data_IF_595877986450
#
_entry.id   IF_595877986450
#
_cell.length_a   1.000
_cell.length_b   1.000
_cell.length_c   1.000
_cell.angle_alpha   90.00
_cell.angle_beta   90.00
_cell.angle_gamma   90.00
#
_symmetry.space_group_name_H-M   'P 1'
#
loop_
_entity.id
_entity.type
_entity.pdbx_description
1 polymer ?
#
# COMPACT_ATOMS: atom_id res chain seq x y z
N UNK A 1 -65.85 52.84 45.28
CA UNK A 1 -64.79 52.13 45.92
C UNK A 1 -64.69 50.81 45.90
N UNK A 2 -65.64 49.63 45.45
CA UNK A 2 -65.63 48.48 44.81
C UNK A 2 -65.82 48.44 43.71
N UNK A 3 -65.74 49.15 42.51
CA UNK A 3 -65.71 48.63 41.15
C UNK A 3 -64.30 48.88 40.54
N UNK A 4 -63.41 50.10 41.49
CA UNK A 4 -62.06 49.97 41.17
C UNK A 4 -61.18 48.45 41.14
N UNK A 5 -61.74 48.17 42.18
CA UNK A 5 -60.91 46.78 42.60
C UNK A 5 -61.46 45.62 42.31
N UNK A 6 -62.63 45.62 41.39
CA UNK A 6 -62.70 44.52 40.27
C UNK A 6 -62.34 44.54 39.22
N UNK A 7 -62.03 45.77 38.29
CA UNK A 7 -61.44 46.30 37.29
C UNK A 7 -59.66 45.54 37.33
N UNK A 8 -59.24 46.10 38.18
CA UNK A 8 -57.42 45.60 38.49
C UNK A 8 -57.85 44.21 38.49
N UNK A 9 -58.47 43.21 38.97
CA UNK A 9 -58.05 42.00 39.34
C UNK A 9 -58.41 41.50 37.97
N UNK A 10 -59.77 42.05 36.97
CA UNK A 10 -59.46 41.49 35.54
C UNK A 10 -58.25 41.64 34.66
N UNK A 11 -57.79 42.83 34.77
CA UNK A 11 -56.82 43.13 34.29
C UNK A 11 -55.32 42.83 34.60
N UNK A 12 -55.31 42.40 35.73
CA UNK A 12 -53.97 41.83 36.64
C UNK A 12 -54.23 40.09 35.85
N UNK A 13 -55.36 39.64 36.04
CA UNK A 13 -55.76 37.98 35.75
C UNK A 13 -55.20 38.12 34.00
N UNK A 14 -55.85 39.35 33.44
CA UNK A 14 -55.14 38.82 31.96
C UNK A 14 -53.77 39.24 31.85
N UNK A 15 -53.10 39.69 32.49
CA UNK A 15 -51.47 40.30 32.09
C UNK A 15 -51.24 39.25 32.95
N UNK A 16 -51.41 38.40 33.52
CA UNK A 16 -50.58 36.95 34.09
C UNK A 16 -50.67 36.12 32.65
N UNK A 17 -52.12 35.99 32.81
CA UNK A 17 -52.49 34.51 31.33
C UNK A 17 -51.17 35.29 30.01
N UNK A 18 -51.36 36.88 29.94
CA UNK A 18 -49.87 36.61 28.75
C UNK A 18 -48.78 36.15 28.50
N UNK A 19 -48.37 36.77 30.10
CA UNK A 19 -46.98 36.89 30.48
C UNK A 19 -46.60 35.09 30.95
N UNK A 20 -47.64 34.28 31.14
CA UNK A 20 -47.56 32.86 31.05
C UNK A 20 -47.54 32.16 29.75
N UNK A 21 -48.15 32.99 28.41
CA UNK A 21 -48.40 32.16 26.90
C UNK A 21 -46.99 32.28 26.55
N UNK A 22 -46.32 34.28 26.82
CA UNK A 22 -45.13 34.41 26.06
C UNK A 22 -44.25 33.47 26.44
N UNK A 23 -44.03 32.89 27.82
CA UNK A 23 -42.93 32.25 28.59
C UNK A 23 -43.11 30.97 28.15
N UNK A 24 -44.32 29.86 27.61
CA UNK A 24 -44.85 28.91 26.63
C UNK A 24 -43.75 29.33 25.51
N UNK A 25 -43.83 30.03 25.10
CA UNK A 25 -43.75 30.56 23.20
C UNK A 25 -41.86 30.78 23.10
N UNK A 26 -41.57 31.45 24.38
CA UNK A 26 -40.21 31.86 23.98
C UNK A 26 -39.20 29.76 24.49
N UNK A 27 -40.32 29.27 25.73
CA UNK A 27 -39.52 28.11 25.79
C UNK A 27 -39.69 27.22 24.30
N UNK A 28 -40.46 27.00 23.95
CA UNK A 28 -40.58 26.63 22.53
C UNK A 28 -40.12 27.14 21.48
N UNK A 29 -39.99 28.35 21.62
CA UNK A 29 -38.35 28.59 20.64
C UNK A 29 -37.27 28.49 20.71
N UNK A 30 -36.59 28.28 22.01
CA UNK A 30 -35.17 27.51 22.56
C UNK A 30 -35.54 26.07 21.84
N UNK A 31 -36.49 25.89 22.69
CA UNK A 31 -36.02 24.14 22.54
C UNK A 31 -35.84 23.82 20.55
N UNK A 32 -37.20 24.40 19.84
CA UNK A 32 -36.97 24.09 18.40
C UNK A 32 -35.17 24.61 17.94
N UNK A 33 -35.50 25.86 18.54
CA UNK A 33 -33.30 25.89 17.75
C UNK A 33 -32.78 25.11 18.17
N UNK A 34 -32.26 24.41 19.46
CA UNK A 34 -31.74 23.57 19.78
C UNK A 34 -31.61 22.19 18.84
N UNK A 35 -32.93 21.76 19.04
CA UNK A 35 -33.28 20.57 17.91
C UNK A 35 -32.96 20.61 16.61
N UNK A 36 -33.06 21.97 15.82
CA UNK A 36 -32.46 22.22 14.41
C UNK A 36 -31.08 22.22 14.49
N UNK A 37 -30.20 22.51 15.72
CA UNK A 37 -28.53 22.65 15.22
C UNK A 37 -28.42 21.50 15.88
N UNK A 38 -29.18 20.42 16.09
CA UNK A 38 -28.88 18.90 16.44
C UNK A 38 -28.86 18.53 15.27
N UNK A 39 -30.09 18.39 14.75
CA UNK A 39 -30.62 17.70 13.62
C UNK A 39 -29.44 17.84 12.20
N UNK A 40 -28.94 19.40 11.90
CA UNK A 40 -28.47 19.18 10.81
C UNK A 40 -26.83 18.69 10.77
N UNK A 41 -25.65 18.10 11.87
CA UNK A 41 -24.83 17.55 11.62
C UNK A 41 -25.20 15.59 11.58
N UNK A 42 -26.60 15.35 10.62
CA UNK A 42 -26.38 14.09 10.95
C UNK A 42 -26.15 13.65 9.27
N UNK A 43 -26.21 14.72 8.18
CA UNK A 43 -25.68 14.50 6.52
C UNK A 43 -24.80 14.32 6.82
N UNK A 44 -23.52 14.81 7.59
CA UNK A 44 -21.91 14.09 7.13
C UNK A 44 -21.83 12.91 6.80
N UNK A 45 -21.52 12.36 5.14
CA UNK A 45 -21.40 10.91 4.91
C UNK A 45 -20.56 10.38 5.65
N UNK A 46 -21.33 9.18 5.83
CA UNK A 46 -20.92 8.34 6.63
C UNK A 46 -19.04 8.33 5.88
N UNK A 47 -18.07 8.81 7.05
CA UNK A 47 -16.82 8.69 6.80
C UNK A 47 -16.20 6.98 6.74
N UNK A 48 -16.52 6.21 6.00
CA UNK A 48 -16.10 4.77 6.12
C UNK A 48 -14.31 4.79 6.04
N UNK A 49 -14.59 4.63 7.56
CA UNK A 49 -12.66 4.61 7.60
C UNK A 49 -12.15 3.06 7.57
N UNK A 50 -11.90 2.84 6.59
CA UNK A 50 -11.30 1.59 5.82
C UNK A 50 -9.67 1.27 6.69
N UNK A 51 -9.96 0.21 7.02
CA UNK A 51 -8.34 0.19 7.20
C UNK A 51 -7.49 0.00 6.19
N UNK A 52 -6.71 0.10 5.85
CA UNK A 52 -5.86 0.08 4.44
C UNK A 52 -4.97 -1.22 4.56
N UNK A 53 -5.48 -1.97 3.61
CA UNK A 53 -5.03 -3.18 3.33
C UNK A 53 -3.43 -3.55 2.34
N UNK A 54 -2.31 -4.02 2.80
CA UNK A 54 -1.15 -4.21 2.40
C UNK A 54 -1.09 -5.69 1.64
N UNK A 55 -0.71 -5.89 0.60
CA UNK A 55 -0.64 -7.43 0.10
C UNK A 55 -0.50 -7.67 -1.12
N UNK A 56 0.78 -8.10 -1.06
CA UNK A 56 1.97 -8.38 -2.01
C UNK A 56 1.96 -9.86 -2.15
N UNK A 57 1.76 -9.64 -3.45
CA UNK A 57 1.96 -11.33 -4.25
C UNK A 57 3.58 -11.39 -5.05
N UNK A 58 4.21 -12.55 -5.32
CA UNK A 58 5.86 -12.47 -5.93
C UNK A 58 5.42 -13.40 -6.50
N UNK A 59 5.44 -13.34 -8.07
CA UNK A 59 5.61 -14.85 -8.88
C UNK A 59 6.53 -14.82 -9.46
N UNK A 60 7.18 -16.01 -10.28
CA UNK A 60 8.22 -16.53 -11.27
C UNK A 60 7.44 -16.59 -12.68
N UNK A 61 8.28 -16.47 -13.60
CA UNK A 61 7.99 -17.39 -15.03
C UNK A 61 8.80 -18.47 -15.05
N UNK A 62 7.97 -19.41 -15.19
CA UNK A 62 8.28 -20.79 -15.29
C UNK A 62 8.49 -20.83 -17.01
N UNK A 63 9.75 -21.37 -17.25
CA UNK A 63 10.42 -22.31 -18.53
C UNK A 63 8.49 -22.67 -19.67
N UNK A 64 7.90 -22.79 -19.06
CA UNK A 64 6.31 -22.87 -20.20
C UNK A 64 5.89 -21.24 -20.41
N UNK A 65 6.46 -20.37 -19.90
CA UNK A 65 6.13 -18.94 -19.97
C UNK A 65 4.84 -18.75 -18.62
N UNK A 66 3.99 -19.60 -17.79
CA UNK A 66 3.48 -19.58 -16.70
C UNK A 66 3.73 -18.37 -15.65
N UNK A 67 3.03 -17.80 -15.22
CA UNK A 67 3.58 -17.14 -13.69
C UNK A 67 2.92 -18.17 -12.56
N UNK A 68 3.64 -18.67 -11.59
CA UNK A 68 3.98 -19.63 -10.61
C UNK A 68 4.12 -18.85 -9.47
N UNK A 69 3.75 -19.33 -8.43
CA UNK A 69 4.44 -17.67 -6.76
C UNK A 69 5.69 -18.55 -6.54
N UNK A 70 6.44 -17.96 -6.16
CA UNK A 70 7.54 -17.96 -6.13
C UNK A 70 7.90 -17.74 -4.42
N UNK A 71 6.94 -17.15 -3.95
CA UNK A 71 7.30 -17.30 -2.39
C UNK A 71 7.27 -18.52 -1.33
N UNK A 72 8.54 -18.38 -0.40
CA UNK A 72 9.29 -19.42 0.03
C UNK A 72 10.18 -20.40 -1.04
N UNK A 73 10.40 -20.46 -2.23
CA UNK A 73 11.16 -20.95 -3.21
C UNK A 73 12.16 -20.39 -3.20
N UNK A 74 13.49 -21.23 -3.43
CA UNK A 74 14.48 -20.77 -4.20
C UNK A 74 14.85 -20.51 -5.34
N UNK A 75 14.75 -19.03 -5.52
CA UNK A 75 14.63 -18.70 -7.07
C UNK A 75 16.69 -19.57 -7.86
N UNK A 76 16.65 -20.17 -8.95
CA UNK A 76 17.77 -20.32 -9.69
C UNK A 76 18.28 -19.49 -10.63
N UNK A 77 19.23 -19.44 -10.86
CA UNK A 77 19.63 -18.39 -12.00
C UNK A 77 19.41 -19.41 -13.70
N UNK A 78 18.91 -18.89 -14.62
CA UNK A 78 18.94 -19.67 -15.90
C UNK A 78 20.26 -20.10 -16.54
N UNK A 79 20.27 -20.98 -16.83
CA UNK A 79 21.32 -21.99 -17.64
C UNK A 79 20.79 -21.58 -19.34
N UNK A 80 21.43 -20.96 -20.35
CA UNK A 80 21.03 -21.26 -21.41
C UNK A 80 19.43 -20.94 -22.15
N UNK A 81 19.17 -19.81 -20.92
CA UNK A 81 17.60 -19.05 -21.12
C UNK A 81 16.67 -20.39 -20.86
N UNK A 82 17.12 -21.72 -20.58
CA UNK A 82 16.28 -22.11 -19.04
C UNK A 82 16.59 -23.03 -17.44
N UNK A 83 15.76 -22.75 -16.59
CA UNK A 83 15.58 -22.77 -15.22
C UNK A 83 16.27 -23.99 -15.14
N UNK A 84 17.19 -24.43 -14.50
CA UNK A 84 17.99 -25.65 -14.31
C UNK A 84 17.15 -26.64 -13.28
N UNK A 85 17.38 -27.95 -13.38
CA UNK A 85 16.81 -28.81 -12.68
C UNK A 85 17.38 -28.49 -11.06
N UNK A 86 16.83 -29.31 -10.06
CA UNK A 86 17.19 -28.96 -8.47
C UNK A 86 18.73 -29.66 -8.28
N UNK A 87 19.28 -28.16 -7.45
CA UNK A 87 21.00 -29.09 -7.23
C UNK A 87 21.68 -29.32 -8.49
N UNK A 88 21.42 -28.26 -9.35
CA UNK A 88 22.60 -28.05 -10.54
C UNK A 88 23.34 -26.89 -10.48
N UNK A 89 24.58 -27.21 -10.13
CA UNK A 89 25.92 -26.27 -10.16
C UNK A 89 25.91 -25.16 -11.01
N UNK A 90 26.06 -23.66 -10.94
CA UNK A 90 26.09 -22.62 -11.62
C UNK A 90 27.55 -22.17 -11.37
N UNK A 91 28.39 -22.84 -12.47
CA UNK A 91 30.02 -22.08 -12.33
C UNK A 91 29.98 -20.51 -12.97
N UNK A 92 30.50 -19.70 -12.10
CA UNK A 92 30.72 -18.30 -12.32
C UNK A 92 31.98 -18.17 -12.94
N UNK A 93 32.30 -17.67 -14.17
CA UNK A 93 33.68 -17.33 -14.26
C UNK A 93 33.25 -15.40 -15.11
N UNK A 94 34.84 -14.77 -15.18
CA UNK A 94 34.95 -13.78 -15.16
C UNK A 94 34.25 -13.36 -16.82
N UNK A 95 33.59 -12.50 -16.80
CA UNK A 95 32.63 -12.56 -18.06
C UNK A 95 31.02 -12.97 -17.94
N UNK A 96 31.28 -13.90 -17.80
CA UNK A 96 29.80 -14.49 -17.29
C UNK A 96 28.60 -13.40 -17.10
N UNK A 97 27.39 -13.45 -17.02
CA UNK A 97 26.44 -13.12 -17.05
C UNK A 97 25.34 -13.57 -17.16
N UNK A 98 24.44 -13.94 -16.04
CA UNK A 98 23.18 -15.48 -15.60
C UNK A 98 22.02 -14.38 -15.24
N UNK A 99 20.70 -14.74 -15.72
CA UNK A 99 19.74 -14.20 -15.25
C UNK A 99 18.51 -14.86 -14.39
N UNK A 100 17.79 -14.30 -13.42
CA UNK A 100 16.95 -14.72 -12.75
C UNK A 100 15.68 -15.07 -13.60
N UNK A 101 14.84 -16.26 -13.28
CA UNK A 101 13.69 -16.11 -13.65
C UNK A 101 12.47 -15.24 -13.77
N UNK A 102 11.79 -14.50 -14.52
CA UNK A 102 11.36 -12.79 -14.74
C UNK A 102 10.22 -13.04 -13.49
N UNK A 103 10.65 -12.03 -12.71
CA UNK A 103 9.44 -12.03 -11.53
C UNK A 103 8.59 -11.06 -11.72
N UNK A 104 7.08 -11.19 -11.33
CA UNK A 104 6.30 -10.49 -11.22
C UNK A 104 5.80 -9.82 -9.49
N UNK A 105 6.00 -8.83 -9.25
CA UNK A 105 5.63 -8.22 -7.76
C UNK A 105 4.35 -7.85 -8.24
N UNK A 106 2.79 -7.70 -7.55
CA UNK A 106 1.59 -7.66 -7.60
C UNK A 106 1.37 -6.78 -6.28
N UNK A 107 0.93 -5.47 -6.29
CA UNK A 107 0.19 -5.16 -5.39
C UNK A 107 -1.54 -5.82 -5.21
N UNK A 108 -2.23 -7.06 -4.32
CA UNK A 108 -3.22 -7.06 -4.22
C UNK A 108 -3.67 -6.13 -3.17
N UNK A 109 -3.37 -5.06 -2.26
CA UNK A 109 -4.04 -4.43 -1.19
C UNK A 109 -4.82 -2.91 -1.95
N UNK A 110 -5.30 -2.25 -1.34
CA UNK A 110 -5.43 -1.30 -1.38
C UNK A 110 -4.77 0.31 -1.06
N UNK A 111 -3.50 -0.31 -1.02
CA UNK A 111 -2.88 1.49 -0.78
C UNK A 111 -1.57 0.97 -1.86
N UNK A 112 -1.11 2.58 -1.52
CA UNK A 112 0.20 2.12 -2.36
C UNK A 112 1.04 2.13 -2.01
N UNK A 113 1.99 1.00 -2.01
CA UNK A 113 3.32 0.82 -1.02
C UNK A 113 4.76 1.32 -2.18
N UNK A 114 5.82 0.80 -1.48
CA UNK A 114 7.02 0.62 -1.86
C UNK A 114 7.65 0.00 -1.44
N UNK A 115 8.80 -0.63 -2.11
CA UNK A 115 9.06 -2.44 -2.40
C UNK A 115 10.51 -2.38 -2.69
N UNK A 116 11.46 -2.82 -1.76
CA UNK A 116 12.55 -3.00 -2.38
C UNK A 116 13.37 -4.24 -2.54
N UNK A 117 14.55 -4.59 -3.27
CA UNK A 117 14.66 -6.08 -3.08
C UNK A 117 16.33 -6.22 -2.21
N UNK A 118 16.24 -7.73 -2.03
CA UNK A 118 17.49 -7.48 -0.95
C UNK A 118 17.90 -8.72 -1.57
N UNK A 119 19.19 -9.05 -1.96
CA UNK A 119 19.54 -10.59 -2.11
C UNK A 119 20.03 -10.93 -0.74
N UNK A 120 19.48 -11.75 0.01
CA UNK A 120 20.02 -12.76 1.09
C UNK A 120 20.63 -14.08 1.00
N UNK A 121 20.85 -14.47 1.95
CA UNK A 121 21.63 -16.33 1.95
C UNK A 121 21.97 -16.52 1.06
N UNK A 122 23.08 -15.62 0.19
CA UNK A 122 24.37 -16.18 -1.14
C UNK A 122 24.62 -17.52 0.18
N UNK A 123 24.63 -18.68 -0.05
CA UNK A 123 25.57 -19.46 0.15
C UNK A 123 26.77 -19.63 -0.90
N UNK A 124 27.94 -20.91 -0.48
CA UNK A 124 28.84 -21.06 -1.17
C UNK A 124 30.15 -19.62 -0.92
N UNK A 125 30.95 -19.47 -2.13
CA UNK A 125 32.05 -19.15 -1.81
C UNK A 125 31.20 -17.12 -1.79
N UNK A 126 30.96 -16.40 -0.75
CA UNK A 126 31.34 -15.67 -0.23
C UNK A 126 32.03 -14.17 -0.68
N UNK A 127 32.81 -14.48 -1.48
CA UNK A 127 34.02 -13.42 -2.04
C UNK A 127 33.31 -13.29 -3.52
N UNK A 128 32.30 -14.24 -4.31
CA UNK A 128 31.62 -14.13 -5.39
C UNK A 128 31.18 -12.86 -5.38
N UNK A 129 30.07 -12.36 -4.77
CA UNK A 129 29.40 -11.43 -4.02
C UNK A 129 30.10 -10.51 -4.48
N UNK A 130 31.14 -10.04 -4.22
CA UNK A 130 32.20 -8.59 -4.21
C UNK A 130 32.25 -8.38 -5.36
N UNK A 131 32.16 -9.27 -6.59
CA UNK A 131 32.89 -9.49 -8.19
C UNK A 131 31.52 -9.41 -9.15
N UNK A 132 30.57 -9.70 -8.57
CA UNK A 132 28.83 -10.04 -9.28
C UNK A 132 28.42 -8.26 -8.99
N UNK A 133 28.44 -7.96 -10.30
CA UNK A 133 27.56 -6.73 -10.80
C UNK A 133 26.10 -6.83 -10.83
N UNK A 134 25.64 -6.73 -9.97
CA UNK A 134 24.10 -6.65 -10.18
C UNK A 134 23.40 -5.67 -10.87
N UNK A 135 22.34 -6.23 -12.00
CA UNK A 135 21.20 -4.86 -12.18
C UNK A 135 19.80 -5.63 -12.57
N UNK A 136 19.32 -4.61 -12.56
CA UNK A 136 17.46 -4.84 -12.24
C UNK A 136 17.05 -3.90 -12.93
N UNK A 137 15.91 -4.75 -14.08
CA UNK A 137 14.98 -4.16 -14.85
C UNK A 137 13.53 -4.08 -14.69
N UNK A 138 13.60 -3.06 -14.01
CA UNK A 138 11.59 -2.84 -13.97
C UNK A 138 10.89 -2.33 -15.06
N UNK A 139 9.96 -3.04 -15.55
CA UNK A 139 8.86 -2.89 -16.29
C UNK A 139 7.58 -2.35 -15.63
N UNK A 140 7.18 -1.20 -15.53
CA UNK A 140 5.85 -0.85 -14.98
C UNK A 140 4.85 -1.93 -15.89
N UNK A 141 3.29 -1.47 -15.43
CA UNK A 141 2.20 -2.59 -16.11
C UNK A 141 1.99 -1.45 -17.45
N UNK A 142 2.25 -0.05 -17.32
CA UNK A 142 2.04 0.32 -18.41
C UNK A 142 3.00 0.27 -19.93
N UNK A 143 4.62 -1.15 -19.39
CA UNK A 143 5.59 -1.40 -20.47
C UNK A 143 6.26 -0.21 -20.57
N UNK A 144 6.32 0.90 -18.93
CA UNK A 144 7.84 1.29 -19.02
C UNK A 144 8.74 0.98 -18.70
N UNK A 145 9.74 0.73 -19.12
CA UNK A 145 11.06 0.33 -18.67
C UNK A 145 12.35 0.91 -18.22
N UNK A 146 12.67 0.67 -17.23
CA UNK A 146 14.31 1.40 -15.98
C UNK A 146 14.65 0.47 -15.33
N UNK A 147 15.61 0.70 -15.68
CA UNK A 147 16.80 0.01 -15.06
C UNK A 147 17.21 0.53 -13.51
N UNK A 148 17.75 -0.08 -12.27
CA UNK A 148 17.33 0.67 -11.08
C UNK A 148 18.39 -0.26 -10.44
N UNK A 149 18.50 0.09 -9.65
CA UNK A 149 19.65 -0.45 -8.34
C UNK A 149 18.69 -1.49 -7.21
N UNK A 150 18.96 -2.72 -7.19
CA UNK A 150 17.85 -3.66 -6.58
C UNK A 150 17.71 -2.80 -5.12
N UNK A 151 18.33 -2.05 -4.14
CA UNK A 151 18.15 -1.58 -3.25
C UNK A 151 16.85 -0.06 -3.29
N UNK A 152 16.95 -0.08 -4.65
CA UNK A 152 16.69 1.52 -4.61
C UNK A 152 14.61 0.90 -4.19
N UNK A 153 14.16 2.11 -4.09
CA UNK A 153 12.74 2.18 -3.19
C UNK A 153 11.99 2.53 -4.57
N UNK A 154 10.79 1.13 -4.62
CA UNK A 154 10.16 1.10 -6.24
C UNK A 154 8.69 1.15 -5.91
N UNK A 155 7.98 2.44 -6.19
CA UNK A 155 6.74 2.49 -5.99
C UNK A 155 5.89 1.19 -6.71
N UNK A 156 4.65 1.10 -5.69
CA UNK A 156 3.87 0.49 -6.39
C UNK A 156 2.41 0.68 -6.01
N UNK A 157 1.64 1.06 -7.11
CA UNK A 157 -0.02 1.32 -6.97
C UNK A 157 -0.69 0.21 -6.60
N UNK A 158 -2.10 0.52 -5.71
CA UNK A 158 -2.57 -0.26 -5.89
C UNK A 158 -2.86 -1.02 -6.85
N UNK A 159 -3.26 -2.47 -7.00
CA UNK A 159 -4.10 -3.08 -7.79
C UNK A 159 -2.96 -3.20 -9.25
N UNK A 160 -1.87 -2.88 -8.98
CA UNK A 160 -0.98 -2.62 -9.84
C UNK A 160 0.29 -3.32 -9.76
N UNK A 161 0.91 -4.01 -11.01
CA UNK A 161 1.91 -5.09 -10.95
C UNK A 161 3.79 -4.28 -11.56
N UNK A 162 4.42 -4.83 -11.43
CA UNK A 162 5.78 -4.57 -12.26
C UNK A 162 6.18 -6.07 -12.22
N UNK A 163 7.09 -5.98 -13.05
CA UNK A 163 7.79 -7.56 -13.72
C UNK A 163 9.33 -7.22 -13.90
N UNK A 164 10.17 -7.79 -12.81
CA UNK A 164 11.40 -7.39 -12.78
C UNK A 164 11.95 -8.28 -13.79
N UNK A 165 13.60 -7.95 -13.81
CA UNK A 165 14.38 -8.62 -14.72
C UNK A 165 15.61 -8.92 -14.15
N UNK A 166 16.11 -9.53 -13.11
CA UNK A 166 17.83 -9.33 -12.51
C UNK A 166 18.72 -9.96 -12.74
N UNK A 167 19.89 -9.50 -13.41
CA UNK A 167 21.20 -10.01 -13.71
C UNK A 167 22.42 -10.02 -12.87
N UNK A 168 23.09 -11.07 -12.99
CA UNK A 168 24.40 -10.80 -12.07
C UNK A 168 25.58 -11.13 -13.43
N UNK A 169 26.24 -9.88 -13.13
CA UNK A 169 27.57 -10.08 -14.36
C UNK A 169 28.77 -10.04 -13.40
N UNK A 170 29.80 -11.18 -13.69
CA UNK A 170 30.62 -11.29 -13.19
C UNK A 170 31.65 -10.43 -13.75
N UNK A 171 32.33 -9.40 -12.84
CA UNK A 171 33.57 -8.46 -13.53
C UNK A 171 34.79 -9.18 -14.61
N UNK A 172 35.04 -8.99 -15.30
CA UNK A 172 36.63 -9.39 -16.33
C UNK A 172 37.80 -9.58 -15.60
N UNK A 173 37.91 -8.64 -14.62
CA UNK A 173 39.08 -8.65 -13.53
C UNK A 173 38.90 -9.09 -12.00
N UNK A 174 37.73 -9.85 -12.23
CA UNK A 174 37.43 -10.65 -10.94
C UNK A 174 38.82 -11.62 -10.59
N UNK A 175 39.52 -12.37 -11.84
CA UNK A 175 40.65 -13.15 -11.82
C UNK A 175 39.55 -14.70 -11.57
N UNK A 176 40.28 -15.66 -11.69
CA UNK A 176 40.07 -17.16 -11.29
C UNK A 176 40.35 -17.36 -9.66
N UNK A 177 39.00 -16.87 -9.25
CA UNK A 177 38.86 -17.02 -7.99
C UNK A 177 38.41 -18.67 -7.64
N UNK A 178 38.04 -19.74 -8.39
CA UNK A 178 38.04 -20.86 -8.29
C UNK A 178 39.83 -22.02 -7.87
N UNK A 179 40.65 -20.56 -8.33
CA UNK A 179 42.00 -21.50 -7.97
C UNK A 179 42.18 -20.91 -6.50
N UNK A 180 41.91 -20.27 -5.55
CA UNK A 180 42.18 -20.58 -4.18
C UNK A 180 41.38 -21.40 -3.22
N UNK A 181 40.34 -22.53 -3.65
CA UNK A 181 39.72 -23.48 -2.96
C UNK A 181 39.87 -25.41 -3.13
#
# INVERSE_FOLDING_TARGET
MKEDYRMNKKSTKRSLLFSVLALILCCALLAGTTLAWFTDTASSGVNKIQAGNLDIALEMKDDNGNWVTAEGKTLQFKVNGQIPGEGTQILWEPGCTYELPELKITNNGNLKLKYKIVISGIGGDVGLNEVIDWKMTVKDSNGSEITKELTADHPLEADAYNTLIISGHMREDAGNRNADY
#
